data_IF_609394755970
#
_entry.id   IF_609394755970
#
_cell.length_a   1.000
_cell.length_b   1.000
_cell.length_c   1.000
_cell.angle_alpha   90.00
_cell.angle_beta   90.00
_cell.angle_gamma   90.00
#
_symmetry.space_group_name_H-M   'P 1'
#
loop_
_entity.id
_entity.type
_entity.pdbx_description
1 polymer ?
#
# COMPACT_ATOMS: atom_id res chain seq x y z
N UNK A 1 21.84 13.69 7.64
CA UNK A 1 20.21 14.60 6.96
C UNK A 1 20.64 15.34 6.10
N UNK A 2 22.12 15.39 5.95
CA UNK A 2 22.72 16.21 4.64
C UNK A 2 21.93 14.78 3.13
N UNK A 3 22.42 14.24 3.75
CA UNK A 3 21.67 12.96 2.03
C UNK A 3 20.27 12.96 1.73
N UNK A 4 19.14 13.40 2.84
CA UNK A 4 17.94 12.90 2.34
C UNK A 4 17.65 14.80 2.39
N UNK A 5 18.14 15.56 1.85
CA UNK A 5 17.90 16.75 1.46
C UNK A 5 18.69 16.95 0.07
N UNK A 6 19.31 16.09 0.05
CA UNK A 6 20.04 15.81 -1.83
C UNK A 6 18.87 15.05 -2.50
N UNK A 7 18.77 13.93 -1.71
CA UNK A 7 17.24 13.20 -2.87
C UNK A 7 16.10 13.57 -2.43
N UNK A 8 15.65 14.62 -1.46
CA UNK A 8 14.54 15.09 -2.17
C UNK A 8 14.60 16.51 -2.90
N UNK A 9 15.51 17.55 -3.28
CA UNK A 9 15.73 17.62 -4.28
C UNK A 9 16.18 17.16 -5.70
N UNK A 10 16.59 16.40 -5.88
CA UNK A 10 16.79 15.95 -6.97
C UNK A 10 14.89 14.77 -7.52
N UNK A 11 14.51 14.58 -6.43
CA UNK A 11 13.30 14.26 -6.69
C UNK A 11 12.60 15.47 -6.99
N UNK A 12 12.20 16.28 -6.78
CA UNK A 12 11.60 17.83 -6.60
C UNK A 12 12.02 18.51 -8.03
N UNK A 13 13.26 17.98 -8.71
CA UNK A 13 13.60 18.15 -10.03
C UNK A 13 13.01 17.17 -10.98
N UNK A 14 13.08 16.31 -10.88
CA UNK A 14 12.30 15.37 -11.52
C UNK A 14 11.00 15.11 -11.94
N UNK A 15 10.16 15.49 -10.97
CA UNK A 15 8.91 15.48 -11.03
C UNK A 15 8.71 16.81 -10.17
N UNK A 16 7.44 17.57 -11.29
CA UNK A 16 6.61 18.81 -10.77
C UNK A 16 5.46 17.95 -10.35
N UNK A 17 5.82 17.31 -9.33
CA UNK A 17 4.42 17.22 -8.25
C UNK A 17 3.43 18.01 -7.96
N UNK A 18 2.72 18.62 -8.06
CA UNK A 18 1.73 19.64 -7.39
C UNK A 18 1.65 19.35 -6.12
N UNK A 19 2.33 20.14 -4.87
CA UNK A 19 2.17 20.23 -3.60
C UNK A 19 1.36 19.52 -3.01
N UNK A 20 -0.37 19.43 -3.55
CA UNK A 20 -1.21 19.09 -3.33
C UNK A 20 -0.94 17.43 -3.00
N UNK A 21 -0.45 16.81 -3.52
CA UNK A 21 0.02 15.30 -3.89
C UNK A 21 0.63 14.81 -2.70
N UNK A 22 1.33 15.97 -1.61
CA UNK A 22 2.67 15.60 -0.85
C UNK A 22 2.07 15.50 0.56
N UNK A 23 0.37 15.69 0.59
CA UNK A 23 -0.25 15.53 1.82
C UNK A 23 -0.84 14.36 2.11
N UNK A 24 -0.90 13.35 0.81
CA UNK A 24 -1.14 11.94 1.55
C UNK A 24 -0.20 11.05 2.05
N UNK A 25 -0.16 11.81 3.63
CA UNK A 25 0.13 10.84 5.26
C UNK A 25 1.85 11.36 5.27
N UNK A 26 2.45 11.68 5.94
CA UNK A 26 3.80 11.55 6.32
C UNK A 26 4.38 10.70 6.79
N UNK A 27 3.49 9.87 7.47
CA UNK A 27 3.50 8.49 8.19
C UNK A 27 4.10 7.52 7.26
N UNK A 28 3.19 7.42 6.27
CA UNK A 28 3.15 6.32 4.78
C UNK A 28 4.58 6.95 4.10
N UNK A 29 4.57 8.68 4.01
CA UNK A 29 5.85 9.04 3.10
C UNK A 29 7.10 8.23 4.14
N UNK A 30 7.22 8.61 5.21
CA UNK A 30 8.35 8.41 5.72
C UNK A 30 8.73 6.54 6.06
N UNK A 31 7.71 5.70 6.15
CA UNK A 31 8.34 4.27 6.03
C UNK A 31 8.24 4.27 4.33
N UNK A 32 7.84 4.91 3.05
CA UNK A 32 8.46 4.52 1.69
C UNK A 32 9.76 5.29 1.54
N UNK A 33 9.84 6.65 2.31
CA UNK A 33 11.23 7.25 1.89
C UNK A 33 12.68 6.44 2.26
N UNK A 34 12.49 5.53 3.40
CA UNK A 34 13.21 4.13 4.02
C UNK A 34 13.52 3.66 2.63
N UNK A 35 12.86 3.11 1.67
CA UNK A 35 12.55 2.48 0.62
C UNK A 35 13.08 3.00 -0.82
N UNK A 36 12.60 4.44 -1.19
CA UNK A 36 12.53 5.38 -2.32
C UNK A 36 14.35 5.36 -2.48
N UNK A 37 14.89 5.07 -1.76
CA UNK A 37 16.66 4.87 -1.84
C UNK A 37 16.61 4.25 -3.22
N UNK A 38 15.86 3.07 -3.49
CA UNK A 38 15.39 2.00 -4.34
C UNK A 38 14.46 1.79 -5.00
N UNK A 39 14.36 3.03 -5.92
CA UNK A 39 13.46 3.21 -7.01
C UNK A 39 13.59 2.13 -7.91
N UNK A 40 12.51 0.88 -8.03
CA UNK A 40 12.17 0.61 -9.52
C UNK A 40 13.05 -1.02 -9.90
N UNK A 41 12.94 -1.96 -9.17
CA UNK A 41 13.15 -3.60 -9.58
C UNK A 41 11.47 -3.83 -10.42
N UNK A 42 11.86 -4.85 -11.46
CA UNK A 42 10.42 -4.89 -11.78
C UNK A 42 10.08 -6.02 -10.74
N UNK A 43 8.69 -5.84 -10.38
CA UNK A 43 7.90 -6.50 -9.79
C UNK A 43 7.28 -5.56 -8.46
N UNK A 44 8.55 -4.16 -7.74
CA UNK A 44 8.16 -4.02 -6.53
C UNK A 44 6.89 -3.05 -6.37
N UNK A 45 6.57 -3.24 -5.63
CA UNK A 45 5.07 -2.26 -4.89
C UNK A 45 5.43 -0.97 -4.69
N UNK A 46 5.30 -0.10 -6.03
CA UNK A 46 5.60 1.54 -5.54
C UNK A 46 3.80 2.68 -5.82
N UNK A 47 4.28 3.42 -4.66
CA UNK A 47 3.08 4.47 -5.13
C UNK A 47 2.99 5.24 -6.45
N UNK A 48 3.91 4.95 -7.37
CA UNK A 48 4.12 5.81 -8.02
C UNK A 48 4.80 4.73 -9.13
N UNK A 49 4.06 4.75 -9.93
CA UNK A 49 4.54 3.72 -11.62
C UNK A 49 4.84 4.66 -13.00
N UNK A 50 6.02 4.78 -13.33
CA UNK A 50 6.34 5.38 -14.67
C UNK A 50 5.64 4.69 -15.81
N UNK A 51 5.53 5.29 -16.85
CA UNK A 51 4.56 4.86 -18.50
C UNK A 51 4.47 5.05 -19.24
N UNK A 52 4.37 5.01 -20.38
CA UNK A 52 4.73 5.63 -21.36
C UNK A 52 4.02 6.77 -21.91
N UNK A 53 4.83 8.19 -21.87
CA UNK A 53 4.12 9.43 -21.80
C UNK A 53 4.14 9.82 -20.46
N UNK A 54 4.05 9.77 -19.08
CA UNK A 54 4.16 10.54 -18.15
C UNK A 54 3.65 9.01 -16.85
N UNK A 55 2.89 8.91 -15.90
CA UNK A 55 3.20 8.33 -14.98
C UNK A 55 1.94 7.77 -13.88
N UNK A 56 1.73 7.37 -13.23
CA UNK A 56 0.88 6.84 -12.23
C UNK A 56 1.32 7.00 -11.32
N UNK A 57 0.07 7.63 -10.32
CA UNK A 57 0.11 7.81 -8.39
C UNK A 57 -1.25 7.48 -7.94
N UNK A 58 -0.71 6.54 -6.98
CA UNK A 58 -1.55 5.67 -6.16
C UNK A 58 -1.99 6.71 -4.66
N UNK A 59 -2.37 7.58 -4.71
CA UNK A 59 -3.22 8.29 -3.52
C UNK A 59 -4.39 7.79 -2.57
N UNK A 60 -4.54 8.94 -1.80
CA UNK A 60 -5.82 8.99 -0.84
C UNK A 60 -5.87 10.08 -1.29
N UNK A 61 -7.38 10.19 -1.42
CA UNK A 61 -8.36 11.45 -1.52
C UNK A 61 -8.98 11.31 -0.38
N UNK A 62 -9.04 12.93 0.63
CA UNK A 62 -9.96 12.85 1.84
C UNK A 62 -10.85 13.89 1.42
N UNK A 63 -11.97 13.34 1.59
CA UNK A 63 -13.35 14.47 1.39
C UNK A 63 -13.27 14.82 3.15
N UNK A 64 -12.79 16.82 2.99
CA UNK A 64 -12.83 17.06 4.31
C UNK A 64 -14.14 17.09 4.73
N UNK A 65 -15.14 17.13 4.15
CA UNK A 65 -16.55 17.38 5.22
C UNK A 65 -17.02 16.20 5.46
N UNK A 66 -16.92 15.28 5.05
CA UNK A 66 -17.17 13.81 5.27
C UNK A 66 -16.02 12.89 6.24
N UNK A 67 -14.85 13.09 6.02
CA UNK A 67 -13.57 12.66 7.16
C UNK A 67 -13.23 11.63 6.54
N UNK A 68 -14.00 11.05 5.40
CA UNK A 68 -13.30 9.87 4.66
C UNK A 68 -12.48 9.63 3.36
N UNK A 69 -11.81 8.77 3.58
CA UNK A 69 -10.54 8.64 2.49
C UNK A 69 -11.39 7.53 1.46
N UNK A 70 -10.40 7.89 0.40
CA UNK A 70 -11.14 6.96 -0.71
C UNK A 70 -9.26 6.95 -1.20
N UNK A 71 -9.17 5.58 -1.52
CA UNK A 71 -7.84 5.40 -2.93
C UNK A 71 -8.38 5.96 -4.22
N UNK A 72 -7.42 6.73 -4.82
CA UNK A 72 -7.38 7.10 -6.14
C UNK A 72 -6.07 7.05 -6.97
N UNK A 73 -5.94 6.74 -7.95
CA UNK A 73 -5.25 6.34 -8.83
C UNK A 73 -5.53 7.34 -9.91
N UNK A 74 -4.20 8.41 -10.19
CA UNK A 74 -3.71 9.50 -10.76
C UNK A 74 -3.23 9.39 -12.15
N UNK A 75 -3.48 9.51 -13.21
CA UNK A 75 -2.31 9.76 -14.39
C UNK A 75 -1.86 11.24 -14.45
N UNK A 76 -0.65 10.82 -14.54
CA UNK A 76 -0.06 12.61 -15.28
C UNK A 76 0.02 12.09 -16.81
N UNK A 77 0.73 13.25 -17.07
CA UNK A 77 1.47 13.40 -18.30
C UNK A 77 2.96 13.17 -18.20
N UNK A 78 3.68 13.55 -18.92
CA UNK A 78 4.94 13.77 -18.88
C UNK A 78 5.89 15.17 -18.27
N UNK A 79 4.84 16.19 -18.41
CA UNK A 79 5.08 17.60 -17.50
C UNK A 79 4.68 17.42 -15.97
N UNK A 80 3.98 15.94 -15.79
CA UNK A 80 3.05 15.98 -14.64
C UNK A 80 1.98 17.07 -14.15
N UNK A 81 0.91 17.29 -15.81
CA UNK A 81 0.07 17.45 -15.14
C UNK A 81 -0.72 16.43 -15.17
N UNK A 82 -2.01 16.64 -14.18
CA UNK A 82 -3.38 15.31 -14.71
C UNK A 82 -4.25 15.22 -15.61
N UNK A 83 -3.84 14.47 -16.23
CA UNK A 83 -5.04 13.81 -17.25
C UNK A 83 -6.28 13.07 -16.55
N UNK A 84 -6.16 12.54 -15.97
CA UNK A 84 -7.06 11.73 -15.15
C UNK A 84 -7.34 11.54 -13.70
N UNK A 85 -8.10 11.33 -13.14
CA UNK A 85 -8.07 10.85 -11.77
C UNK A 85 -9.33 9.80 -11.77
N UNK A 86 -9.26 8.61 -10.72
CA UNK A 86 -10.13 7.42 -10.70
C UNK A 86 -10.85 6.89 -9.21
N UNK A 87 -11.27 6.98 -8.15
CA UNK A 87 -11.48 6.62 -7.26
C UNK A 87 -11.49 5.21 -7.20
N UNK A 88 -11.13 4.38 -6.43
CA UNK A 88 -11.48 3.10 -6.74
C UNK A 88 -12.82 2.57 -5.84
N UNK A 89 -13.10 1.65 -5.74
CA UNK A 89 -14.00 1.18 -5.19
C UNK A 89 -13.82 1.11 -3.50
N UNK A 90 -14.80 1.45 -2.55
CA UNK A 90 -15.35 1.44 -1.36
C UNK A 90 -16.28 0.64 -1.03
N UNK A 91 -15.96 -0.39 -0.63
CA UNK A 91 -16.94 -1.44 -0.05
C UNK A 91 -17.59 -0.61 1.39
N UNK A 92 -18.92 -0.31 1.85
CA UNK A 92 -19.43 0.27 2.66
C UNK A 92 -18.86 0.17 4.45
N UNK A 93 -18.24 -1.20 4.52
CA UNK A 93 -17.69 -1.55 5.94
C UNK A 93 -16.54 -0.89 5.92
N UNK A 94 -15.72 -0.62 4.93
CA UNK A 94 -14.17 0.84 5.56
C UNK A 94 -14.56 1.90 5.46
N UNK A 95 -13.52 2.27 6.43
CA UNK A 95 -13.40 3.61 6.83
C UNK A 95 -12.22 4.39 6.52
N UNK A 96 -11.25 3.75 6.38
CA UNK A 96 -9.80 3.96 6.79
C UNK A 96 -9.08 3.38 5.24
N UNK A 97 -8.04 3.96 4.88
CA UNK A 97 -7.25 3.14 3.73
C UNK A 97 -6.09 3.55 3.52
N UNK A 98 -5.15 2.25 3.26
CA UNK A 98 -3.89 2.24 3.32
C UNK A 98 -3.76 2.51 1.55
N UNK A 99 -2.60 2.86 0.84
CA UNK A 99 -2.25 2.84 -0.54
C UNK A 99 -1.00 1.70 -0.42
N UNK A 100 -0.34 0.83 -0.91
CA UNK A 100 0.57 -0.45 -0.90
C UNK A 100 1.18 0.00 -2.22
N UNK A 101 0.53 0.23 -3.07
CA UNK A 101 1.62 0.44 -4.43
C UNK A 101 0.65 -0.18 -5.81
N UNK A 102 1.07 0.81 -7.13
CA UNK A 102 0.55 0.28 -8.19
C UNK A 102 1.91 -0.50 -9.28
N UNK A 103 1.44 -1.06 -9.96
CA UNK A 103 2.23 -2.02 -11.07
C UNK A 103 1.48 -1.59 -12.48
N UNK A 104 2.46 -1.61 -13.11
CA UNK A 104 1.74 -1.70 -14.93
C UNK A 104 1.77 -2.94 -15.10
N UNK A 105 1.02 -3.58 -15.62
CA UNK A 105 0.89 -4.97 -16.50
C UNK A 105 1.43 -5.02 -17.36
N UNK A 106 1.94 -6.15 -17.99
CA UNK A 106 2.44 -6.37 -19.68
C UNK A 106 1.24 -6.48 -20.24
N UNK A 107 -0.33 -6.21 -20.15
CA UNK A 107 -1.47 -6.11 -21.42
C UNK A 107 -1.41 -4.34 -21.24
N UNK A 108 -0.61 -3.46 -20.49
CA UNK A 108 -1.24 -2.17 -20.54
C UNK A 108 -1.84 -2.01 -19.14
N UNK A 109 -2.59 -2.74 -18.46
CA UNK A 109 -3.12 -1.90 -17.02
C UNK A 109 -2.84 -2.00 -16.42
N UNK A 110 -2.88 -1.41 -14.90
CA UNK A 110 -2.91 -1.05 -13.31
C UNK A 110 -3.41 -2.01 -12.65
N UNK A 111 -2.38 -2.59 -11.70
CA UNK A 111 -2.82 -3.40 -10.91
C UNK A 111 -2.67 -2.63 -9.50
N UNK A 112 -3.35 -2.67 -8.65
CA UNK A 112 -3.19 -1.34 -7.80
C UNK A 112 -3.53 -2.38 -6.45
N UNK A 113 -3.04 -2.16 -5.36
CA UNK A 113 -3.24 -2.95 -4.30
C UNK A 113 -3.29 -1.41 -3.20
N UNK A 114 -4.52 -2.21 -2.20
CA UNK A 114 -4.56 -1.13 -0.95
C UNK A 114 -5.07 -2.42 0.16
N UNK A 115 -5.37 -1.31 1.23
CA UNK A 115 -5.47 -1.83 2.62
C UNK A 115 -6.98 -1.08 3.45
N UNK A 116 -7.75 -1.52 2.60
CA UNK A 116 -9.16 -1.39 3.44
C UNK A 116 -8.84 -1.43 5.18
N UNK A 117 -9.29 -0.83 6.23
CA UNK A 117 -9.71 -1.27 7.57
C UNK A 117 -11.22 -1.37 7.90
N UNK A 118 -11.62 -2.16 8.43
CA UNK A 118 -13.10 -1.54 9.07
C UNK A 118 -13.15 -1.56 10.26
N UNK A 119 -13.15 -0.03 10.26
CA UNK A 119 -12.70 1.00 11.20
C UNK A 119 -12.04 2.23 11.50
N UNK A 120 -12.09 2.46 12.57
CA UNK A 120 -10.42 3.31 13.01
C UNK A 120 -9.63 2.36 13.66
N UNK A 121 -8.98 1.79 13.21
CA UNK A 121 -7.95 0.30 13.74
C UNK A 121 -8.30 -0.36 13.79
N UNK A 122 -9.25 -1.30 12.60
CA UNK A 122 -9.80 -2.44 12.57
C UNK A 122 -9.03 -3.09 11.93
N UNK A 123 -9.28 -4.42 11.73
CA UNK A 123 -8.75 -5.60 11.00
C UNK A 123 -8.56 -5.01 9.12
N UNK A 124 -6.93 -5.36 8.90
CA UNK A 124 -6.81 -4.54 7.37
C UNK A 124 -7.37 -6.20 6.69
N UNK A 125 -7.79 -6.13 5.49
CA UNK A 125 -8.90 -6.17 4.39
C UNK A 125 -7.69 -6.02 3.23
N UNK A 126 -6.76 -6.54 2.64
CA UNK A 126 -6.10 -6.16 1.32
C UNK A 126 -6.79 -6.10 -0.15
N UNK A 127 -7.07 -5.25 -0.53
CA UNK A 127 -8.07 -5.24 -1.87
C UNK A 127 -7.28 -4.69 -2.64
N UNK A 128 -7.46 -5.62 -4.20
CA UNK A 128 -6.80 -5.40 -5.29
C UNK A 128 -8.01 -4.52 -6.29
N UNK A 129 -7.50 -4.34 -7.12
CA UNK A 129 -8.28 -3.64 -8.76
C UNK A 129 -7.06 -3.59 -9.98
N UNK A 130 -7.88 -3.99 -11.15
CA UNK A 130 -7.26 -3.64 -12.38
C UNK A 130 -7.90 -2.19 -13.04
N UNK A 131 -7.26 -1.71 -13.40
CA UNK A 131 -7.65 -0.43 -14.30
C UNK A 131 -6.84 -0.08 -15.27
N UNK A 132 -7.84 0.20 -16.55
CA UNK A 132 -7.24 0.33 -17.75
C UNK A 132 -6.35 1.88 -17.66
N UNK A 133 -5.80 1.45 -18.91
CA UNK A 133 -4.60 3.07 -18.84
C UNK A 133 -5.56 4.41 -19.42
N UNK A 134 -7.33 4.47 -19.21
CA UNK A 134 -8.25 5.68 -19.54
C UNK A 134 -8.61 6.04 -18.56
N UNK A 135 -8.44 4.56 -17.45
CA UNK A 135 -8.61 4.92 -16.45
C UNK A 135 -10.41 4.33 -15.33
N UNK A 136 -10.44 3.11 -16.65
CA UNK A 136 -11.63 2.60 -16.54
C UNK A 136 -11.52 1.49 -15.27
N UNK A 137 -12.39 1.30 -14.47
CA UNK A 137 -12.22 -0.02 -13.49
C UNK A 137 -12.56 -1.27 -13.90
N UNK A 138 -11.39 -2.16 -14.74
CA UNK A 138 -11.90 -3.71 -15.22
C UNK A 138 -12.53 -4.64 -14.15
N UNK A 139 -11.52 -5.13 -12.96
CA UNK A 139 -11.99 -5.50 -11.93
C UNK A 139 -11.61 -5.11 -10.30
N UNK A 140 -12.74 -5.40 -8.98
CA UNK A 140 -12.72 -5.63 -7.86
C UNK A 140 -12.28 -6.35 -7.12
N UNK A 141 -11.65 -6.48 -6.30
CA UNK A 141 -11.72 -7.90 -4.75
C UNK A 141 -11.26 -7.49 -4.03
N UNK A 142 -11.59 -7.90 -2.72
CA UNK A 142 -11.30 -8.30 -1.60
C UNK A 142 -10.06 -9.34 -1.81
N UNK A 143 -9.20 -9.31 -0.67
CA UNK A 143 -8.26 -10.74 -0.77
C UNK A 143 -8.78 -11.07 0.75
N UNK A 144 -8.50 -12.37 0.43
CA UNK A 144 -8.94 -13.60 2.27
C UNK A 144 -9.84 -13.00 2.92
N UNK A 145 -11.55 -12.94 2.07
CA UNK A 145 -12.28 -12.72 2.94
C UNK A 145 -12.66 -13.19 4.28
N UNK A 146 -12.29 -14.44 4.37
CA UNK A 146 -12.49 -15.16 5.43
C UNK A 146 -11.10 -15.82 6.57
N UNK A 147 -10.75 -14.52 7.22
CA UNK A 147 -10.10 -14.81 8.65
C UNK A 147 -10.37 -14.40 9.84
N UNK A 148 -11.22 -15.03 10.39
CA UNK A 148 -11.35 -14.53 11.94
C UNK A 148 -10.08 -14.51 13.26
N UNK A 149 -9.15 -15.26 12.19
CA UNK A 149 -8.06 -15.15 13.75
C UNK A 149 -6.67 -14.70 12.76
N UNK A 150 -6.58 -14.00 11.60
CA UNK A 150 -5.26 -13.80 11.13
C UNK A 150 -5.74 -12.10 10.52
N UNK A 151 -4.67 -11.22 10.90
CA UNK A 151 -5.08 -9.57 10.40
C UNK A 151 -3.55 -9.82 9.25
N UNK A 152 -4.80 -9.36 8.34
CA UNK A 152 -3.94 -9.70 6.97
C UNK A 152 -4.44 -10.85 5.91
N UNK A 153 -4.16 -10.37 4.83
CA UNK A 153 -2.56 -9.93 4.72
C UNK A 153 -1.95 -8.55 4.65
N UNK A 154 -0.71 -8.87 4.33
CA UNK A 154 -0.05 -7.09 3.93
C UNK A 154 0.83 -7.60 2.91
N UNK A 155 0.50 -7.08 1.71
CA UNK A 155 1.05 -7.52 0.32
C UNK A 155 2.03 -6.55 0.39
N UNK A 156 3.96 -7.22 0.14
CA UNK A 156 4.76 -6.00 -0.35
C UNK A 156 5.29 -6.29 -1.11
N UNK A 157 4.93 -7.55 -2.33
CA UNK A 157 5.85 -7.59 -3.49
C UNK A 157 4.88 -8.40 -4.27
N UNK A 158 4.99 -7.80 -5.81
CA UNK A 158 3.98 -9.12 -6.95
C UNK A 158 4.77 -9.18 -8.15
N UNK A 159 4.40 -9.96 -8.83
CA UNK A 159 4.81 -10.34 -9.82
C UNK A 159 3.64 -10.62 -10.90
N UNK A 160 3.96 -10.80 -12.15
CA UNK A 160 3.09 -11.12 -13.05
C UNK A 160 3.48 -12.07 -14.15
N UNK A 161 2.98 -13.30 -13.72
CA UNK A 161 3.18 -14.40 -15.23
C UNK A 161 3.09 -14.06 -17.21
N UNK A 162 3.05 -14.27 -17.67
CA UNK A 162 2.93 -14.37 -19.17
C UNK A 162 1.38 -14.74 -19.51
N UNK A 163 0.72 -15.92 -18.63
CA UNK A 163 -0.50 -15.70 -18.46
C UNK A 163 -1.56 -14.32 -17.88
N UNK A 164 -0.85 -13.77 -17.32
CA UNK A 164 -1.61 -12.74 -16.25
C UNK A 164 -1.66 -13.43 -14.87
N UNK A 165 -1.35 -14.54 -14.95
CA UNK A 165 -1.22 -14.47 -12.84
C UNK A 165 -0.72 -13.82 -12.13
N UNK A 166 -1.09 -13.37 -11.15
CA UNK A 166 -0.53 -12.11 -10.00
C UNK A 166 -0.16 -13.24 -9.13
N UNK A 167 1.22 -13.07 -9.07
CA UNK A 167 1.70 -13.79 -7.52
C UNK A 167 1.78 -12.55 -6.69
N UNK A 168 1.80 -12.83 -5.33
CA UNK A 168 1.85 -11.63 -4.00
C UNK A 168 2.61 -12.34 -3.12
N UNK A 169 3.87 -11.98 -2.58
CA UNK A 169 4.17 -12.16 -1.68
C UNK A 169 3.86 -11.13 -0.28
N UNK A 170 4.17 -11.20 0.92
CA UNK A 170 4.41 -10.43 2.23
C UNK A 170 3.85 -11.37 3.06
N UNK A 171 3.18 -10.80 4.56
CA UNK A 171 3.11 -11.01 5.46
C UNK A 171 1.77 -11.17 6.27
N UNK A 172 1.59 -12.12 7.45
CA UNK A 172 0.16 -12.72 7.94
C UNK A 172 0.44 -12.24 9.35
N UNK A 173 -0.21 -11.29 10.16
CA UNK A 173 0.18 -11.59 11.64
C UNK A 173 -1.02 -12.09 12.08
N UNK A 174 -0.64 -13.36 12.85
CA UNK A 174 -1.48 -14.63 13.24
C UNK A 174 -1.59 -14.08 14.68
N UNK A 175 -2.96 -13.63 15.46
CA UNK A 175 -3.00 -13.29 16.66
C UNK A 175 -4.16 -14.91 17.23
N UNK A 176 -2.89 -15.87 18.01
CA UNK A 176 -3.66 -16.52 18.77
C UNK A 176 -4.29 -16.41 20.18
N UNK A 177 -4.14 -15.15 21.10
CA UNK A 177 -5.91 -15.02 21.31
C UNK A 177 -5.66 -13.79 21.48
N UNK A 178 -6.58 -12.81 21.29
CA UNK A 178 -7.55 -11.68 20.79
C UNK A 178 -7.23 -10.62 22.15
N UNK A 179 -7.06 -11.03 23.14
CA UNK A 179 -6.35 -10.44 24.67
C UNK A 179 -5.65 -9.33 24.58
N UNK A 180 -5.81 -8.22 25.43
CA UNK A 180 -4.72 -7.37 25.19
C UNK A 180 -3.10 -8.16 25.92
N UNK A 181 -2.16 -7.61 25.38
CA UNK A 181 -0.83 -8.17 25.82
C UNK A 181 -0.19 -9.50 25.28
N UNK A 182 -1.13 -10.07 24.24
CA UNK A 182 -0.71 -11.38 23.91
C UNK A 182 -0.03 -11.44 22.72
N UNK A 183 1.01 -12.50 22.21
CA UNK A 183 1.87 -12.54 21.42
C UNK A 183 1.13 -12.54 19.88
N UNK A 184 1.27 -11.57 19.11
CA UNK A 184 0.66 -11.62 17.50
C UNK A 184 2.36 -12.19 16.88
N UNK A 185 2.43 -13.40 16.42
CA UNK A 185 3.33 -13.61 15.17
C UNK A 185 3.37 -13.32 13.43
N UNK A 186 4.34 -13.11 12.87
CA UNK A 186 4.43 -12.80 11.74
C UNK A 186 4.68 -14.05 11.09
N UNK A 187 3.55 -13.95 10.01
CA UNK A 187 4.18 -15.81 9.39
C UNK A 187 3.88 -15.04 7.70
N UNK A 188 4.74 -15.72 7.30
CA UNK A 188 4.74 -15.65 5.25
C UNK A 188 3.65 -15.81 4.66
N UNK A 189 3.42 -15.09 4.02
CA UNK A 189 1.98 -15.14 3.03
C UNK A 189 2.08 -15.34 1.49
N UNK A 190 1.49 -15.82 0.47
CA UNK A 190 1.79 -16.19 -0.73
C UNK A 190 0.49 -15.99 -1.02
N UNK A 191 0.14 -15.27 -2.36
CA UNK A 191 -0.95 -15.42 -3.14
C UNK A 191 -1.30 -15.59 -4.24
N UNK A 192 -2.21 -15.86 -4.75
CA UNK A 192 -1.95 -16.03 -6.79
C UNK A 192 -3.40 -15.44 -6.88
N UNK A 193 -3.45 -14.87 -7.62
CA UNK A 193 -4.78 -13.97 -8.12
C UNK A 193 -4.93 -14.22 -9.81
N UNK A 194 -5.74 -14.88 -10.48
CA UNK A 194 -5.87 -15.14 -12.22
C UNK A 194 -5.62 -13.46 -12.93
N UNK A 195 -5.34 -13.27 -13.80
CA UNK A 195 -5.99 -12.38 -14.60
C UNK A 195 -7.69 -11.45 -14.53
N UNK A 196 -8.28 -12.20 -14.48
CA UNK A 196 -9.80 -12.12 -14.40
C UNK A 196 -10.13 -11.67 -12.80
N UNK A 197 -9.57 -11.74 -12.00
CA UNK A 197 -9.55 -10.96 -10.55
C UNK A 197 -9.93 -12.06 -9.75
N UNK A 198 -9.98 -13.19 -10.15
CA UNK A 198 -9.95 -14.73 -9.42
C UNK A 198 -9.43 -14.93 -8.11
N UNK A 199 -9.08 -14.67 -6.90
CA UNK A 199 -8.25 -15.78 -6.28
C UNK A 199 -8.06 -16.94 -6.54
N UNK A 200 -6.98 -17.21 -6.38
CA UNK A 200 -6.26 -19.03 -6.88
C UNK A 200 -5.84 -19.17 -5.65
N UNK A 201 -5.60 -18.84 -4.72
CA UNK A 201 -4.49 -19.35 -3.79
C UNK A 201 -4.56 -18.37 -2.52
N UNK A 202 -3.94 -18.93 -1.07
CA UNK A 202 -3.71 -18.04 -0.11
C UNK A 202 -3.28 -18.61 1.32
N UNK A 203 -2.14 -18.79 0.84
CA UNK A 203 -1.07 -19.51 1.93
C UNK A 203 -0.67 -18.99 2.57
N UNK A 204 -0.65 -19.55 4.28
CA UNK A 204 0.33 -18.86 4.93
C UNK A 204 1.09 -19.53 5.52
N UNK A 205 2.43 -19.73 5.87
CA UNK A 205 3.49 -20.40 5.82
C UNK A 205 4.40 -19.79 6.79
N UNK A 206 5.10 -20.93 7.53
CA UNK A 206 6.23 -20.58 8.72
C UNK A 206 5.61 -19.88 9.51
N UNK A 207 6.97 -19.89 10.52
CA UNK A 207 6.55 -18.93 11.70
C UNK A 207 8.06 -18.14 12.00
N UNK A 208 7.33 -16.77 12.28
CA UNK A 208 8.78 -16.02 12.31
C UNK A 208 8.24 -15.19 13.85
N UNK A 209 8.74 -16.06 15.08
CA UNK A 209 8.57 -15.34 16.54
C UNK A 209 9.59 -14.06 16.28
N UNK A 210 8.73 -12.94 16.04
CA UNK A 210 9.52 -11.65 16.82
C UNK A 210 9.12 -11.68 18.05
N UNK A 211 9.88 -11.47 19.26
CA UNK A 211 9.81 -11.00 20.29
C UNK A 211 9.98 -9.45 20.41
N UNK A 212 9.34 -8.81 20.41
CA UNK A 212 9.20 -7.69 20.72
C UNK A 212 9.97 -7.59 22.50
N UNK A 213 11.10 -7.03 22.38
CA UNK A 213 11.68 -7.42 23.61
C UNK A 213 11.29 -6.06 24.42
N UNK A 214 10.40 -5.87 25.38
CA UNK A 214 9.88 -5.01 26.31
C UNK A 214 10.64 -4.03 26.96
N UNK A 215 12.47 -4.05 27.00
CA UNK A 215 13.60 -3.65 27.52
C UNK A 215 13.19 -2.28 26.62
N UNK A 216 14.04 -1.60 28.19
CA UNK A 216 13.70 0.25 27.75
C UNK A 216 14.75 0.87 26.51
N UNK A 217 15.23 -0.26 26.39
CA UNK A 217 16.02 -0.35 24.91
C UNK A 217 15.38 -0.53 23.57
N UNK A 218 14.68 -1.33 23.61
CA UNK A 218 13.86 -1.55 22.33
C UNK A 218 12.79 -1.00 22.35
N UNK A 219 12.25 -0.29 23.16
CA UNK A 219 10.99 0.83 23.24
C UNK A 219 11.37 2.21 22.87
N UNK A 220 12.81 2.38 22.19
CA UNK A 220 13.17 3.38 21.76
C UNK A 220 12.98 3.58 20.31
N UNK A 221 13.11 2.16 19.47
CA UNK A 221 12.41 2.16 18.32
C UNK A 221 11.11 2.09 17.75
N UNK A 222 9.96 1.73 18.53
CA UNK A 222 8.78 2.31 18.54
C UNK A 222 8.43 3.50 19.18
N UNK A 223 9.47 4.49 20.18
CA UNK A 223 8.76 5.59 20.62
C UNK A 223 9.42 6.52 19.53
N UNK A 224 10.70 6.09 18.75
CA UNK A 224 10.59 6.77 17.24
C UNK A 224 9.62 7.26 16.03
N UNK A 225 8.94 6.06 16.37
CA UNK A 225 7.44 6.22 15.88
C UNK A 225 6.66 6.81 16.33
N UNK A 226 6.14 6.49 17.50
CA UNK A 226 5.20 7.58 18.24
C UNK A 226 5.22 8.64 18.73
N UNK A 227 6.57 9.39 18.97
CA UNK A 227 7.01 11.01 19.10
C UNK A 227 7.00 11.62 17.56
N UNK A 228 6.65 11.31 16.76
CA UNK A 228 6.57 11.84 15.42
C UNK A 228 5.34 12.23 15.28
N UNK A 229 4.16 11.77 16.30
CA UNK A 229 2.70 11.90 15.79
C UNK A 229 2.08 12.62 16.92
N UNK A 230 2.72 13.12 17.94
CA UNK A 230 1.74 14.22 19.22
C UNK A 230 1.84 15.71 18.44
N UNK A 231 0.92 16.35 17.87
CA UNK A 231 0.74 17.95 17.73
C UNK A 231 1.44 18.46 18.82
N UNK A 232 2.45 18.96 18.87
CA UNK A 232 3.47 20.41 19.32
C UNK A 232 2.22 21.62 18.99
N UNK A 233 1.23 21.57 20.21
CA UNK A 233 0.77 23.22 20.34
C UNK A 233 1.84 23.73 20.74
#
# INVERSE_FOLDING_TARGET
>A
MADLAAADAELARRFTVPKQFLIANRATYSFYTAFLGRVGRPGELAPIVEAPGGGYLLGLHRDVAELEQHPEVVRLDAAGAVMWRRALPRPRQFQTFEVMGVLLAPDGTLLVVTIPYSGRGGNPHPAMAKVSLDGQLVWSMLLAEDRRRVDGPFPQDLSIDADGTIHLTGHATYQRDRRPGHDATLRAWTGRVSAAGRQLTDTISGEYTWTIDDSPSARRVFAFWHDLHRPRW
#
